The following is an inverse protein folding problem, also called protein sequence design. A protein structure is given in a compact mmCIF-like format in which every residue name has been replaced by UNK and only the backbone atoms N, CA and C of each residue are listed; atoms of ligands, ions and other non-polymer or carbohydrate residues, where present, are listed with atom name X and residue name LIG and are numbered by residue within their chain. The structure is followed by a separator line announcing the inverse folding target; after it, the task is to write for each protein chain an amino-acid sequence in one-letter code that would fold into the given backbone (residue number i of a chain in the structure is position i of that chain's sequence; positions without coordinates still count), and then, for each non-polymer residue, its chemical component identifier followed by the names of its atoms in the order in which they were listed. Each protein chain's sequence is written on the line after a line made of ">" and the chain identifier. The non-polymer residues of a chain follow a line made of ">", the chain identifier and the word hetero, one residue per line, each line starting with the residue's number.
data_IF_656584662233
#
_entry.id   IF_656584662233
#
_cell.length_a   1.000
_cell.length_b   1.000
_cell.length_c   1.000
_cell.angle_alpha   90.00
_cell.angle_beta   90.00
_cell.angle_gamma   90.00
#
_symmetry.space_group_name_H-M   'P 1'
#
loop_
_entity.id
_entity.type
_entity.pdbx_description
1 polymer ?
#
# COMPACT_ATOMS: atom_id res chain seq x y z
N UNK A 1 -7.14 24.44 2.23
CA UNK A 1 -5.55 23.91 1.14
C UNK A 1 -5.73 22.52 1.08
N UNK A 2 -5.92 22.20 -0.37
CA UNK A 2 -6.14 21.08 -0.23
C UNK A 2 -4.42 20.11 -0.03
N UNK A 3 -4.01 19.13 0.77
CA UNK A 3 -2.67 18.73 1.30
C UNK A 3 -1.51 18.28 -0.52
N UNK A 4 -2.71 17.73 -1.56
CA UNK A 4 -2.09 16.83 -2.12
C UNK A 4 -2.81 17.30 -3.73
N UNK A 5 -2.68 18.83 -4.02
CA UNK A 5 -3.53 19.46 -5.16
C UNK A 5 -2.42 19.31 -5.84
N UNK A 6 -2.46 19.14 -7.60
CA UNK A 6 -1.70 18.99 -8.42
C UNK A 6 -1.14 17.52 -8.41
N UNK A 7 -1.11 16.48 -7.33
CA UNK A 7 -0.05 15.84 -7.18
C UNK A 7 -0.63 14.61 -8.12
N UNK A 8 -0.29 13.50 -8.47
CA UNK A 8 -0.14 12.00 -9.17
C UNK A 8 -0.21 10.87 -8.36
N UNK A 9 -0.59 10.39 -7.82
CA UNK A 9 -0.65 9.18 -7.11
C UNK A 9 -1.35 7.90 -7.84
N UNK A 10 -0.22 6.90 -7.59
CA UNK A 10 -0.16 5.73 -7.83
C UNK A 10 -0.48 4.54 -6.84
N UNK A 11 -1.68 4.16 -6.83
CA UNK A 11 -2.11 2.97 -5.58
C UNK A 11 -2.18 1.51 -5.79
N UNK A 12 -1.49 0.53 -5.30
CA UNK A 12 -1.48 -0.80 -6.01
C UNK A 12 -2.66 -1.50 -5.35
N UNK A 13 -3.39 -2.87 -6.26
CA UNK A 13 -4.40 -3.28 -5.16
C UNK A 13 -5.70 -2.09 -4.18
N UNK A 14 -6.08 -1.45 -5.59
CA UNK A 14 -6.54 -0.27 -4.49
C UNK A 14 -7.86 -0.01 -4.95
N UNK A 15 -8.83 -1.47 -6.10
CA UNK A 15 -10.35 -1.19 -6.00
C UNK A 15 -10.97 -1.85 -5.15
N UNK A 16 -10.47 -1.98 -3.75
CA UNK A 16 -11.46 -2.22 -2.32
C UNK A 16 -10.21 -2.20 -1.14
N UNK A 17 -10.69 -1.84 0.29
CA UNK A 17 -10.09 -2.41 1.56
C UNK A 17 -9.55 -0.81 1.51
N UNK A 18 -8.12 -1.27 1.84
CA UNK A 18 -7.37 -0.07 2.94
C UNK A 18 -7.01 1.01 1.40
N UNK A 19 -6.33 -0.16 -0.30
CA UNK A 19 -6.28 0.67 -0.85
C UNK A 19 -7.03 1.97 -1.35
N UNK A 20 -8.37 1.31 -1.63
CA UNK A 20 -9.51 2.27 -2.35
C UNK A 20 -9.85 3.44 -0.70
N UNK A 21 -9.77 3.21 0.30
CA UNK A 21 -9.38 4.19 1.37
C UNK A 21 -8.11 5.02 1.24
N UNK A 22 -7.61 5.18 0.98
CA UNK A 22 -5.96 5.97 0.86
C UNK A 22 -6.43 6.59 -0.57
N UNK A 23 -7.06 6.05 -1.96
CA UNK A 23 -7.17 6.28 -2.85
C UNK A 23 -8.05 7.96 -2.65
N UNK A 24 -9.32 7.17 -1.91
CA UNK A 24 -10.37 8.34 -1.67
C UNK A 24 -9.89 9.76 -0.77
N UNK A 25 -9.33 9.21 0.19
CA UNK A 25 -8.58 10.30 1.04
C UNK A 25 -7.41 11.12 0.30
N UNK A 26 -6.93 10.64 -0.95
CA UNK A 26 -6.09 11.06 -1.81
C UNK A 26 -6.70 11.85 -2.78
N UNK A 27 -7.91 11.52 -3.28
CA UNK A 27 -8.66 12.39 -4.13
C UNK A 27 -9.41 13.27 -3.69
N UNK A 28 -9.62 13.25 -2.16
CA UNK A 28 -10.44 14.30 -1.41
C UNK A 28 -9.51 15.84 -1.22
N UNK A 29 -8.37 15.60 -0.94
CA UNK A 29 -7.22 16.00 -0.74
C UNK A 29 -6.33 17.05 -2.13
N UNK A 30 -7.09 16.26 -3.56
CA UNK A 30 -6.86 17.15 -4.57
C UNK A 30 -6.22 16.55 -5.57
N UNK A 31 -5.13 14.87 -4.93
CA UNK A 31 -4.74 14.38 -5.81
C UNK A 31 -5.09 13.79 -7.18
N UNK A 32 -4.43 13.78 -8.57
CA UNK A 32 -4.77 12.54 -9.27
C UNK A 32 -4.55 11.13 -9.42
N UNK A 33 -5.59 10.30 -9.32
CA UNK A 33 -5.58 8.85 -8.67
C UNK A 33 -5.01 8.30 -9.76
N UNK A 34 -4.57 7.02 -10.39
CA UNK A 34 -3.94 6.01 -10.88
C UNK A 34 -4.05 4.98 -10.04
N UNK A 35 -4.83 4.11 -10.20
CA UNK A 35 -4.93 3.01 -9.26
C UNK A 35 -4.56 1.66 -10.42
N UNK A 36 -4.32 0.35 -9.19
CA UNK A 36 -3.94 -0.45 -10.50
C UNK A 36 -4.77 -1.99 -9.57
N UNK A 37 -5.29 -2.87 -10.05
CA UNK A 37 -5.58 -4.30 -9.70
C UNK A 37 -5.87 -5.18 -11.19
N UNK A 38 -5.99 -6.55 -10.43
CA UNK A 38 -5.73 -7.49 -11.20
C UNK A 38 -6.68 -7.37 -12.07
N UNK A 39 -7.87 -6.87 -12.33
CA UNK A 39 -9.04 -6.68 -13.06
C UNK A 39 -9.68 -5.91 -13.04
N UNK A 40 -10.05 -5.25 -14.71
CA UNK A 40 -11.42 -4.04 -14.12
C UNK A 40 -12.69 -4.61 -14.06
N UNK A 41 -13.02 -5.18 -13.23
CA UNK A 41 -14.33 -5.54 -12.90
C UNK A 41 -15.43 -4.37 -12.28
N UNK A 42 -16.32 -4.80 -12.07
CA UNK A 42 -18.05 -3.61 -11.35
C UNK A 42 -17.22 -3.04 -10.19
N UNK A 43 -16.12 -3.69 -9.17
CA UNK A 43 -15.65 -3.25 -8.05
C UNK A 43 -14.89 -2.26 -8.49
N UNK A 44 -13.42 -2.72 -9.51
CA UNK A 44 -12.86 -1.09 -9.80
C UNK A 44 -13.19 -0.46 -10.71
N UNK A 45 -14.24 -0.68 -11.65
CA UNK A 45 -15.06 0.50 -11.89
C UNK A 45 -15.92 1.48 -11.11
N UNK A 46 -16.80 1.30 -10.13
CA UNK A 46 -17.27 1.60 -9.10
C UNK A 46 -16.62 2.42 -8.62
N UNK A 47 -15.34 2.29 -7.50
CA UNK A 47 -14.64 2.81 -7.31
C UNK A 47 -13.50 3.39 -8.39
N UNK A 48 -13.21 3.74 -9.09
CA UNK A 48 -13.27 4.29 -10.50
C UNK A 48 -13.67 5.56 -10.43
N UNK A 49 -14.95 5.38 -10.21
CA UNK A 49 -16.49 6.48 -10.76
C UNK A 49 -16.45 7.42 -8.98
N UNK A 50 -16.20 6.45 -7.56
CA UNK A 50 -16.18 6.89 -6.61
C UNK A 50 -15.15 8.18 -6.75
N UNK A 51 -13.82 7.83 -6.89
CA UNK A 51 -12.86 8.49 -6.79
C UNK A 51 -12.75 9.71 -7.98
N UNK A 52 -13.26 9.63 -9.14
CA UNK A 52 -13.48 10.68 -9.78
C UNK A 52 -14.89 11.63 -9.44
N UNK A 53 -15.83 10.79 -8.82
CA UNK A 53 -16.44 11.79 -8.06
C UNK A 53 -16.30 12.82 -7.12
N UNK A 54 -14.61 13.01 -6.80
CA UNK A 54 -14.17 13.89 -5.79
C UNK A 54 -13.27 15.21 -6.53
N UNK A 55 -13.64 15.33 -8.20
CA UNK A 55 -13.27 16.70 -8.90
C UNK A 55 -12.17 16.68 -9.30
N UNK A 56 -11.15 14.90 -9.43
CA UNK A 56 -9.96 14.89 -9.56
C UNK A 56 -9.97 13.79 -11.44
N UNK A 57 -9.04 13.83 -11.50
CA UNK A 57 -8.97 12.53 -12.59
C UNK A 57 -8.49 11.18 -11.76
N UNK A 58 -9.43 10.40 -12.14
CA UNK A 58 -9.16 8.73 -12.05
C UNK A 58 -8.94 7.73 -12.84
N UNK A 59 -8.14 7.24 -13.33
CA UNK A 59 -8.32 5.72 -14.02
C UNK A 59 -7.56 4.90 -13.08
N UNK A 60 -8.41 3.34 -13.68
CA UNK A 60 -7.77 2.00 -13.27
C UNK A 60 -7.04 1.67 -14.37
N UNK A 61 -5.82 0.60 -14.10
CA UNK A 61 -5.14 0.15 -14.95
C UNK A 61 -5.03 -1.19 -14.22
N UNK A 62 -5.68 -2.69 -15.14
CA UNK A 62 -5.41 -3.63 -14.89
C UNK A 62 -3.98 -4.60 -15.13
N UNK A 63 -3.38 -4.60 -14.25
CA UNK A 63 -2.27 -4.97 -13.66
C UNK A 63 -1.57 -6.20 -12.67
N UNK A 64 -1.05 -7.05 -13.59
CA UNK A 64 -0.65 -8.36 -12.28
C UNK A 64 0.43 -8.06 -11.65
N UNK A 65 0.83 -7.44 -11.01
CA UNK A 65 2.19 -6.78 -9.80
C UNK A 65 2.82 -7.32 -9.59
N UNK A 66 2.89 -9.12 -9.55
CA UNK A 66 4.01 -9.69 -9.68
C UNK A 66 4.95 -9.73 -10.74
N UNK A 67 4.27 -9.75 -11.75
CA UNK A 67 4.77 -9.41 -13.41
C UNK A 67 5.51 -8.32 -13.54
N UNK A 68 6.93 -8.31 -13.76
CA UNK A 68 7.47 -7.31 -13.39
C UNK A 68 7.60 -6.31 -15.31
N UNK A 69 7.55 -7.38 -16.21
CA UNK A 69 7.33 -6.40 -17.34
C UNK A 69 5.66 -5.63 -18.06
N UNK A 70 4.79 -6.41 -17.35
CA UNK A 70 3.56 -5.86 -17.53
C UNK A 70 3.45 -4.63 -16.13
N UNK A 71 3.80 -4.80 -15.26
CA UNK A 71 4.58 -3.61 -14.16
C UNK A 71 4.79 -2.38 -14.95
N UNK A 72 6.26 -2.44 -15.35
CA UNK A 72 6.60 -1.38 -16.32
C UNK A 72 6.04 -1.25 -17.19
N UNK A 73 5.31 -1.62 -18.22
CA UNK A 73 4.06 -1.09 -19.08
C UNK A 73 3.08 -0.46 -18.54
N UNK A 74 2.77 -1.15 -17.41
CA UNK A 74 1.34 -0.37 -16.99
C UNK A 74 2.02 1.10 -16.50
N UNK A 75 3.02 1.48 -15.39
CA UNK A 75 3.76 2.55 -15.22
C UNK A 75 4.12 3.51 -16.50
N UNK A 76 4.53 2.87 -17.08
CA UNK A 76 4.58 3.86 -18.67
C UNK A 76 3.44 4.60 -19.48
N UNK A 77 2.65 3.95 -18.83
CA UNK A 77 1.07 4.44 -19.46
C UNK A 77 0.41 5.16 -18.81
N UNK A 78 0.69 4.91 -17.34
CA UNK A 78 -0.31 5.77 -16.53
C UNK A 78 1.43 7.18 -16.57
N UNK A 79 2.10 7.71 -16.50
CA UNK A 79 3.42 8.42 -16.51
C UNK A 79 2.89 9.01 -18.08
N UNK A 80 2.39 8.69 -19.13
CA UNK A 80 2.06 9.25 -20.89
C UNK A 80 0.66 10.08 -19.70
N UNK A 81 -0.39 8.88 -19.46
CA UNK A 81 -1.85 9.70 -19.53
C UNK A 81 -1.73 10.74 -17.96
N UNK A 82 -1.15 10.71 -17.19
CA UNK A 82 -1.24 11.85 -16.47
C UNK A 82 0.28 12.99 -15.86
N UNK A 83 1.29 12.57 -16.93
CA UNK A 83 2.79 13.12 -16.87
C UNK A 83 3.15 13.75 -15.87
N UNK A 84 2.55 12.60 -14.79
CA UNK A 84 3.54 12.71 -13.80
C UNK A 84 3.20 11.36 -12.65
N UNK A 85 4.27 11.30 -11.62
CA UNK A 85 3.95 10.25 -10.69
C UNK A 85 4.56 10.47 -9.13
N UNK A 86 3.90 11.52 -8.35
CA UNK A 86 4.50 12.28 -6.96
C UNK A 86 4.49 11.17 -6.22
N UNK A 87 3.46 10.30 -6.12
CA UNK A 87 3.24 9.38 -5.14
C UNK A 87 3.12 7.84 -5.85
N UNK A 88 3.47 6.70 -4.76
CA UNK A 88 3.77 5.38 -5.24
C UNK A 88 3.51 4.90 -3.68
N UNK A 89 2.06 4.09 -3.58
CA UNK A 89 1.57 3.21 -2.70
C UNK A 89 1.56 1.86 -2.77
N UNK A 90 2.39 1.26 -2.77
CA UNK A 90 2.49 -0.47 -2.81
C UNK A 90 1.55 -1.06 -1.78
N UNK A 91 0.41 -1.14 -2.30
CA UNK A 91 -0.28 -1.93 -1.41
C UNK A 91 -0.74 -3.46 -1.05
N UNK A 92 -0.73 -3.81 -2.85
CA UNK A 92 -0.99 -4.99 -3.06
C UNK A 92 -0.73 -6.36 -2.50
N UNK A 93 -1.22 -7.04 -2.06
CA UNK A 93 -1.07 -8.41 -1.37
C UNK A 93 -2.06 -9.31 -1.07
N UNK A 94 -1.73 -10.32 -0.70
CA UNK A 94 -2.33 -11.21 -0.41
C UNK A 94 -1.62 -12.44 1.12
N UNK A 95 -2.58 -13.12 1.32
CA UNK A 95 -2.23 -14.03 2.32
C UNK A 95 -2.42 -15.19 1.66
N UNK A 96 -1.71 -16.83 2.16
CA UNK A 96 -2.00 -18.18 2.48
C UNK A 96 -1.41 -18.38 4.12
N UNK A 97 -2.19 -18.09 4.43
CA UNK A 97 -1.97 -18.70 6.06
C UNK A 97 -1.85 -20.54 6.22
N UNK A 98 -0.97 -20.99 6.84
CA UNK A 98 -1.03 -22.09 6.83
C UNK A 98 0.09 -22.09 8.07
N UNK A 99 0.53 -23.50 9.08
CA UNK A 99 1.48 -23.62 9.06
C UNK A 99 2.36 -24.28 8.64
N UNK A 100 4.00 -24.05 9.23
CA UNK A 100 4.92 -23.80 7.99
C UNK A 100 5.31 -25.66 7.51
N UNK A 101 4.60 -26.25 8.48
CA UNK A 101 5.03 -28.16 8.36
C UNK A 101 4.07 -28.24 7.40
N UNK A 102 2.97 -27.60 6.91
CA UNK A 102 1.96 -27.72 5.97
C UNK A 102 1.56 -26.61 4.33
N UNK A 103 2.92 -25.55 4.45
CA UNK A 103 2.90 -24.69 3.50
C UNK A 103 3.46 -25.61 2.45
N UNK A 104 2.95 -24.87 1.41
CA UNK A 104 3.69 -25.07 0.27
C UNK A 104 4.13 -24.66 -0.27
N UNK A 105 5.25 -24.48 -1.87
CA UNK A 105 6.11 -23.95 -2.54
C UNK A 105 5.51 -22.85 -3.03
N UNK A 106 4.20 -23.22 -3.39
CA UNK A 106 3.32 -22.48 -4.00
C UNK A 106 2.32 -21.64 -3.64
N UNK A 107 2.16 -21.84 -2.31
CA UNK A 107 1.96 -20.80 -1.20
C UNK A 107 2.94 -19.52 -0.95
N UNK A 108 4.16 -20.28 -0.60
CA UNK A 108 5.25 -19.53 -0.59
C UNK A 108 5.36 -18.50 -1.53
N UNK A 109 5.86 -18.73 -2.80
CA UNK A 109 6.13 -18.40 -3.87
C UNK A 109 4.91 -17.18 -3.95
N UNK A 110 3.67 -17.47 -4.32
CA UNK A 110 1.99 -16.92 -4.42
C UNK A 110 2.48 -15.48 -3.36
N UNK A 111 2.56 -15.89 -2.27
CA UNK A 111 2.75 -14.96 -1.13
C UNK A 111 4.40 -13.26 -1.43
N UNK A 112 5.03 -14.46 -1.69
CA UNK A 112 6.80 -13.76 -1.97
C UNK A 112 6.34 -12.68 -3.32
N UNK A 113 5.69 -13.19 -4.31
CA UNK A 113 5.73 -12.86 -5.48
C UNK A 113 4.86 -11.69 -5.62
N UNK A 114 3.82 -11.89 -4.93
CA UNK A 114 2.69 -10.74 -4.94
C UNK A 114 2.77 -9.57 -3.72
N UNK A 115 3.15 -10.22 -2.45
CA UNK A 115 3.64 -8.96 -1.52
C UNK A 115 5.00 -8.50 -1.54
N UNK A 116 6.00 -9.05 -1.85
CA UNK A 116 7.36 -8.39 -1.68
C UNK A 116 7.78 -8.11 -3.61
N UNK A 117 7.71 -9.02 -4.63
CA UNK A 117 8.34 -8.47 -5.51
C UNK A 117 7.40 -7.24 -6.40
N UNK A 118 6.32 -7.54 -6.18
CA UNK A 118 5.52 -6.61 -6.67
C UNK A 118 5.98 -5.29 -6.14
N UNK A 119 6.15 -5.14 -4.97
CA UNK A 119 6.57 -3.49 -4.37
C UNK A 119 8.00 -3.48 -4.56
N UNK A 120 9.11 -4.35 -5.15
CA UNK A 120 9.95 -4.28 -5.97
C UNK A 120 10.09 -4.02 -7.55
N UNK A 121 8.59 -4.64 -8.27
CA UNK A 121 8.41 -3.94 -9.59
C UNK A 121 7.98 -2.34 -9.78
N UNK A 122 7.22 -2.30 -9.03
CA UNK A 122 6.44 -0.96 -9.31
C UNK A 122 7.84 0.41 -8.73
N UNK A 123 8.65 -0.06 -7.06
CA UNK A 123 9.48 0.98 -6.83
C UNK A 123 10.31 0.86 -7.93
N UNK A 124 10.88 0.35 -8.73
CA UNK A 124 11.91 0.42 -9.82
C UNK A 124 11.08 1.40 -10.85
N UNK A 125 10.14 0.58 -11.69
CA UNK A 125 9.64 1.11 -12.37
C UNK A 125 9.00 2.98 -12.07
N UNK A 126 8.77 3.38 -10.99
CA UNK A 126 8.44 4.60 -10.45
C UNK A 126 9.74 5.50 -10.66
N UNK A 127 10.52 4.88 -9.95
CA UNK A 127 11.64 5.60 -9.11
C UNK A 127 12.04 6.61 -10.35
N UNK A 128 12.32 5.76 -11.39
CA UNK A 128 12.90 6.35 -12.91
C UNK A 128 12.21 7.49 -13.66
N UNK A 129 11.05 7.83 -13.28
CA UNK A 129 10.27 9.12 -13.21
C UNK A 129 10.71 10.29 -12.00
N UNK A 130 10.60 9.58 -11.15
CA UNK A 130 10.65 10.55 -9.90
C UNK A 130 11.84 10.83 -9.77
N UNK A 131 12.89 10.09 -9.82
CA UNK A 131 14.33 10.69 -10.39
C UNK A 131 14.72 11.73 -11.42
N UNK A 132 13.57 11.95 -12.32
CA UNK A 132 13.73 13.18 -13.37
C UNK A 132 13.25 14.14 -12.93
N UNK A 133 11.84 13.80 -11.88
CA UNK A 133 11.35 14.92 -11.29
C UNK A 133 11.95 15.64 -10.26
N UNK A 134 13.08 14.86 -9.52
CA UNK A 134 13.79 15.45 -8.02
C UNK A 134 12.68 15.61 -7.13
N UNK A 135 11.71 15.06 -7.28
CA UNK A 135 10.76 15.05 -5.89
C UNK A 135 9.82 13.54 -6.01
N UNK A 136 9.63 12.34 -4.78
CA UNK A 136 8.76 11.86 -4.85
C UNK A 136 8.11 11.26 -3.40
N UNK A 137 7.48 10.54 -3.12
CA UNK A 137 6.79 9.75 -2.14
C UNK A 137 6.70 8.67 -2.03
N UNK A 138 7.33 7.48 -1.77
CA UNK A 138 7.18 5.85 -1.87
C UNK A 138 6.25 5.59 -0.44
N UNK A 139 5.43 5.10 -0.34
CA UNK A 139 4.65 4.36 0.77
C UNK A 139 4.17 2.98 0.42
N UNK A 140 4.74 1.85 1.46
CA UNK A 140 5.08 0.33 1.26
C UNK A 140 4.14 -0.01 2.26
N UNK A 141 3.02 -0.96 2.27
CA UNK A 141 2.02 -1.50 2.75
C UNK A 141 2.90 -2.66 4.01
N UNK A 142 3.31 -2.79 5.06
CA UNK A 142 4.41 -4.02 5.55
C UNK A 142 3.28 -4.45 6.28
N UNK A 143 2.90 -4.54 7.20
CA UNK A 143 2.39 -5.52 8.78
C UNK A 143 2.81 -5.38 9.81
N UNK A 144 2.03 -5.54 11.35
CA UNK A 144 2.33 -5.76 12.72
C UNK A 144 3.45 -6.86 12.41
N UNK A 145 3.06 -8.40 11.67
CA UNK A 145 3.10 -9.08 11.35
C UNK A 145 4.65 -9.14 10.92
N UNK A 146 5.02 -8.91 9.98
CA UNK A 146 6.41 -8.31 9.81
C UNK A 146 7.60 -7.68 10.50
N UNK A 147 6.73 -7.45 11.31
CA UNK A 147 8.26 -6.99 12.80
C UNK A 147 7.87 -7.87 13.57
N UNK A 148 6.95 -8.69 14.34
CA UNK A 148 6.80 -9.66 15.52
C UNK A 148 6.67 -11.13 15.20
N UNK A 149 6.41 -11.33 14.10
CA UNK A 149 6.10 -12.66 13.36
C UNK A 149 4.41 -13.13 13.91
N UNK A 150 3.87 -14.27 12.86
CA UNK A 150 2.87 -14.52 13.46
C UNK A 150 2.66 -16.36 13.56
N UNK A 151 2.02 -16.91 14.20
CA UNK A 151 1.92 -18.72 13.61
C UNK A 151 1.17 -19.01 12.51
N UNK A 152 1.76 -19.60 11.57
CA UNK A 152 0.52 -20.09 9.94
C UNK A 152 1.25 -19.24 9.48
N UNK A 153 1.66 -17.88 9.42
CA UNK A 153 2.07 -16.55 8.49
C UNK A 153 3.31 -16.53 7.98
N UNK A 154 3.72 -17.36 8.16
CA UNK A 154 5.53 -17.64 8.00
C UNK A 154 6.08 -16.79 6.70
N UNK A 155 5.18 -16.91 5.73
CA UNK A 155 5.20 -16.35 3.69
C UNK A 155 4.85 -14.57 4.36
N UNK A 156 3.98 -15.11 4.90
CA UNK A 156 3.49 -13.39 4.99
C UNK A 156 4.26 -12.22 5.55
N UNK A 157 4.60 -13.10 6.89
CA UNK A 157 6.07 -12.68 7.76
C UNK A 157 7.14 -11.83 6.78
N UNK A 158 7.77 -13.11 6.09
CA UNK A 158 8.65 -13.07 5.34
C UNK A 158 8.66 -11.55 4.24
N UNK A 159 7.68 -11.76 3.48
CA UNK A 159 6.77 -10.94 2.49
C UNK A 159 7.24 -9.19 3.14
N UNK A 160 6.18 -8.79 4.14
CA UNK A 160 6.28 -8.06 4.91
C UNK A 160 7.18 -7.16 6.02
N UNK A 161 8.52 -7.97 6.38
CA UNK A 161 9.97 -7.90 6.82
C UNK A 161 10.50 -7.65 6.03
N UNK A 162 10.44 -8.01 4.78
CA UNK A 162 11.31 -7.87 3.75
C UNK A 162 11.12 -6.38 2.55
N UNK A 163 9.66 -6.31 2.57
CA UNK A 163 9.39 -4.53 2.57
C UNK A 163 10.04 -3.60 3.63
N UNK A 164 10.28 -3.93 4.50
CA UNK A 164 10.60 -2.90 5.84
C UNK A 164 12.44 -2.80 5.45
N UNK A 165 12.97 -3.78 4.93
CA UNK A 165 14.40 -3.84 4.86
C UNK A 165 14.56 -3.28 3.40
N UNK A 166 13.77 -3.46 2.45
CA UNK A 166 13.79 -3.18 0.95
C UNK A 166 13.78 -1.31 1.34
N UNK A 167 12.46 -1.12 1.98
CA UNK A 167 12.20 0.52 2.05
C UNK A 167 13.23 1.29 2.45
N UNK A 168 13.99 0.54 3.55
CA UNK A 168 15.00 1.65 4.26
C UNK A 168 16.48 1.30 3.43
N UNK A 169 16.52 0.68 2.41
CA UNK A 169 17.43 0.51 1.52
C UNK A 169 17.13 1.71 0.60
N UNK A 170 15.90 1.32 -0.23
CA UNK A 170 15.43 2.84 -1.24
C UNK A 170 15.58 4.11 -0.71
N UNK A 171 15.01 4.10 0.51
CA UNK A 171 15.58 5.62 1.49
C UNK A 171 16.58 6.06 1.52
N UNK A 172 17.39 5.47 1.55
CA UNK A 172 19.24 5.59 1.35
C UNK A 172 19.73 5.82 -0.11
N UNK A 173 19.45 4.88 -0.89
CA UNK A 173 19.54 5.77 -2.39
C UNK A 173 19.14 6.64 -3.03
N UNK A 174 17.77 6.74 -2.66
CA UNK A 174 16.86 8.13 -3.50
C UNK A 174 16.57 9.47 -3.05
N UNK A 175 17.14 9.55 -1.43
CA UNK A 175 17.33 10.35 -0.66
C UNK A 175 17.94 11.69 -1.06
N UNK A 176 18.73 11.47 -1.23
CA UNK A 176 19.99 12.73 -1.97
C UNK A 176 18.72 13.19 -3.83
N UNK A 177 17.95 12.37 -4.01
CA UNK A 177 17.11 12.81 -4.74
C UNK A 177 16.20 13.68 -4.45
N UNK A 178 15.41 14.11 -3.43
CA UNK A 178 14.58 14.45 -2.92
C UNK A 178 13.00 13.57 -2.86
N UNK A 179 13.63 12.07 -2.72
CA UNK A 179 12.46 11.04 -2.61
C UNK A 179 12.73 10.32 -2.00
N UNK A 180 11.69 10.20 -0.71
CA UNK A 180 10.72 9.76 0.27
C UNK A 180 10.38 8.36 0.29
N UNK A 181 11.19 6.98 0.81
CA UNK A 181 10.43 6.21 0.88
C UNK A 181 10.27 6.03 2.35
N UNK A 182 8.83 5.42 3.09
CA UNK A 182 8.59 4.91 4.68
C UNK A 182 7.51 3.65 3.93
N UNK A 183 7.18 3.02 5.17
CA UNK A 183 6.50 1.72 5.43
C UNK A 183 5.44 2.23 6.19
N UNK A 184 4.33 1.75 6.05
CA UNK A 184 3.56 1.57 6.99
C UNK A 184 3.08 -0.26 7.66
N UNK A 185 2.95 0.23 8.85
CA UNK A 185 2.76 -1.47 9.69
C UNK A 185 1.74 -1.53 9.72
N UNK A 186 0.05 -1.41 9.61
CA UNK A 186 -1.47 -2.00 10.11
C UNK A 186 -0.69 -3.18 11.02
N UNK A 187 -2.04 -3.03 11.89
CA UNK A 187 -2.24 -3.83 13.25
C UNK A 187 -3.32 -4.34 12.11
N UNK A 188 -4.34 -4.91 13.42
CA UNK A 188 -5.79 -5.30 13.07
C UNK A 188 -6.87 -4.26 12.53
N UNK A 189 -6.95 -4.52 11.33
CA UNK A 189 -8.01 -3.79 10.63
C UNK A 189 -9.38 -4.24 10.10
N UNK A 190 -10.57 -3.10 10.20
CA UNK A 190 -11.43 -3.87 10.00
C UNK A 190 -11.95 -3.54 8.58
N UNK A 191 -11.75 -5.05 7.58
CA UNK A 191 -12.42 -4.61 6.25
C UNK A 191 -13.30 -5.72 5.63
N UNK A 192 -13.58 -5.88 4.92
CA UNK A 192 -15.20 -7.20 4.42
C UNK A 192 -14.25 -8.39 4.42
N UNK A 193 -12.83 -8.27 4.50
CA UNK A 193 -12.41 -9.97 4.80
C UNK A 193 -12.32 -10.46 5.90
N UNK A 194 -12.02 -9.18 7.27
CA UNK A 194 -12.14 -8.99 8.66
C UNK A 194 -13.45 -8.90 9.38
N UNK A 195 -14.44 -8.42 9.10
CA UNK A 195 -15.82 -8.10 8.77
C UNK A 195 -16.54 -9.63 8.88
N UNK A 196 -16.18 -10.37 8.15
CA UNK A 196 -16.95 -11.86 8.27
C UNK A 196 -16.79 -12.71 9.50
N UNK A 197 -15.50 -12.29 10.18
CA UNK A 197 -15.56 -13.18 11.32
C UNK A 197 -16.35 -12.88 12.63
N UNK A 198 -16.57 -14.07 13.21
CA UNK A 198 -17.45 -13.62 14.65
C UNK A 198 -17.54 -12.72 15.19
N UNK A 199 -18.49 -11.93 15.89
CA UNK A 199 -18.11 -10.82 16.75
C UNK A 199 -17.55 -10.77 17.67
N UNK A 200 -17.44 -12.18 18.53
CA UNK A 200 -16.36 -12.67 19.70
C UNK A 200 -15.43 -12.52 19.44
N UNK A 201 -14.89 -12.93 18.48
CA UNK A 201 -13.71 -13.20 18.18
C UNK A 201 -12.80 -11.85 17.72
N UNK A 202 -13.71 -10.77 16.76
CA UNK A 202 -13.27 -9.42 16.52
C UNK A 202 -13.09 -8.60 17.67
N UNK A 203 -14.21 -9.32 19.02
CA UNK A 203 -14.03 -8.62 20.70
C UNK A 203 -12.79 -9.12 21.47
N UNK A 204 -12.60 -10.43 21.35
CA UNK A 204 -11.24 -10.68 21.85
C UNK A 204 -9.98 -10.08 21.13
N UNK A 205 -9.98 -10.06 19.72
CA UNK A 205 -8.94 -9.46 19.35
C UNK A 205 -8.79 -7.47 19.76
N UNK A 206 -10.13 -6.79 19.72
CA UNK A 206 -9.76 -5.85 20.36
C UNK A 206 -9.88 -5.65 21.75
N UNK A 207 -10.03 -6.63 22.52
CA UNK A 207 -9.14 -6.38 23.96
C UNK A 207 -7.83 -6.41 24.44
N UNK A 208 -7.28 -7.01 22.84
CA UNK A 208 -6.00 -7.56 22.77
C UNK A 208 -5.09 -5.99 22.51
N UNK A 209 -5.52 -5.15 22.00
CA UNK A 209 -5.26 -3.62 21.39
C UNK A 209 -5.42 -2.81 22.37
N UNK A 210 -4.38 -2.01 22.74
CA UNK A 210 -4.34 -0.83 23.68
C UNK A 210 -5.62 -0.29 23.77
N UNK A 211 -5.98 0.18 22.35
CA UNK A 211 -6.85 1.21 21.95
C UNK A 211 -8.47 0.94 21.84
N UNK A 212 -8.30 -0.36 22.24
CA UNK A 212 -9.79 -1.10 22.44
C UNK A 212 -10.61 -1.66 20.94
N UNK A 213 -10.12 -1.31 19.98
CA UNK A 213 -10.77 -1.57 18.69
C UNK A 213 -10.29 -2.01 17.73
N UNK A 214 -10.69 -2.54 16.97
CA UNK A 214 -9.97 -2.53 15.36
C UNK A 214 -9.76 -1.13 14.95
N UNK A 215 -9.02 -1.28 14.29
CA UNK A 215 -8.40 -0.33 13.07
C UNK A 215 -9.31 -0.14 11.92
N UNK A 216 -9.54 0.94 11.23
CA UNK A 216 -10.19 0.94 10.13
C UNK A 216 -9.67 1.29 8.70
N UNK A 217 -10.18 1.19 7.56
CA UNK A 217 -9.20 1.56 6.63
C UNK A 217 -8.41 3.17 6.44
N UNK A 218 -9.72 3.90 6.90
CA UNK A 218 -9.75 5.50 7.25
C UNK A 218 -8.29 5.64 8.23
N UNK A 219 -8.20 4.82 9.19
CA UNK A 219 -6.99 4.89 10.35
C UNK A 219 -5.64 4.93 9.70
N UNK A 220 -5.44 4.09 8.68
CA UNK A 220 -4.51 3.58 7.86
C UNK A 220 -4.07 4.62 6.35
N UNK A 221 -5.43 5.19 5.92
CA UNK A 221 -5.74 6.23 4.78
C UNK A 221 -4.50 7.37 5.57
N UNK A 222 -5.05 7.94 6.64
CA UNK A 222 -4.56 9.68 6.82
C UNK A 222 -3.09 9.29 7.03
N UNK A 223 -2.52 8.68 7.37
CA UNK A 223 -1.29 8.16 7.77
C UNK A 223 -0.29 7.91 6.35
N UNK A 224 -1.13 7.56 5.44
CA UNK A 224 -0.98 7.03 3.82
C UNK A 224 -0.71 8.88 3.21
N UNK A 225 -1.90 9.81 3.78
CA UNK A 225 -2.01 11.13 3.39
C UNK A 225 -0.66 11.95 4.09
N UNK A 226 -0.61 11.63 5.54
CA UNK A 226 0.68 12.29 6.15
C UNK A 226 2.10 11.93 5.57
N UNK A 227 1.88 11.01 5.14
CA UNK A 227 3.81 10.52 4.27
C UNK A 227 3.50 10.79 2.81
N UNK A 228 2.57 10.94 2.03
CA UNK A 228 2.40 11.96 0.48
C UNK A 228 2.62 12.86 0.80
N UNK A 229 1.82 14.11 1.96
CA UNK A 229 2.09 15.57 1.90
C UNK A 229 3.64 16.06 2.45
N UNK A 230 3.46 17.21 2.35
CA UNK A 230 4.75 18.08 2.54
C UNK A 230 5.04 17.59 4.65
N UNK A 231 4.07 17.61 5.07
CA UNK A 231 3.89 17.60 6.54
C UNK A 231 5.01 16.43 6.83
N UNK A 232 5.77 15.55 6.31
CA UNK A 232 6.24 14.59 6.67
C UNK A 232 7.32 14.67 5.19
N UNK A 233 8.17 16.17 5.33
CA UNK A 233 9.45 16.56 3.89
C UNK A 233 10.59 15.45 4.52
N UNK A 234 10.37 15.75 6.16
CA UNK A 234 11.85 15.16 6.66
C UNK A 234 11.59 13.92 7.34
N UNK A 235 10.69 13.07 7.36
CA UNK A 235 10.57 11.49 7.45
C UNK A 235 10.77 10.70 6.06
N UNK A 236 11.79 10.18 6.19
CA UNK A 236 12.31 8.44 5.27
C UNK A 236 13.00 7.74 5.81
N UNK A 237 12.77 6.53 5.73
CA UNK A 237 13.04 5.25 5.74
C UNK A 237 12.44 4.60 7.57
N UNK A 238 10.96 5.19 7.54
CA UNK A 238 10.74 4.89 9.02
C UNK A 238 9.61 3.98 8.71
N UNK A 239 9.46 3.20 9.91
CA UNK A 239 8.27 2.14 9.90
C UNK A 239 7.16 2.53 10.40
N UNK A 240 5.98 3.03 10.21
CA UNK A 240 5.15 3.48 11.07
C UNK A 240 4.26 2.35 11.61
N UNK A 241 3.75 2.21 12.55
CA UNK A 241 2.59 0.82 13.02
C UNK A 241 1.63 2.12 12.88
N UNK A 242 0.56 1.26 12.54
CA UNK A 242 -0.85 1.80 12.41
C UNK A 242 -2.01 0.79 13.30
N UNK A 243 -1.70 0.42 14.24
CA UNK A 243 -1.98 -0.83 15.47
C UNK A 243 -2.59 -0.40 16.50
N UNK A 244 -3.15 0.48 17.38
CA UNK A 244 -3.65 0.97 18.16
C UNK A 244 -3.03 0.82 19.34
N UNK A 245 -1.40 0.20 19.16
CA UNK A 245 -0.39 0.19 19.91
C UNK A 245 -0.26 -1.49 20.30
N UNK A 246 -1.01 -2.17 19.41
CA UNK A 246 -0.87 -3.66 19.00
C UNK A 246 0.44 -4.17 19.29
N UNK A 247 1.28 -3.31 18.49
CA UNK A 247 3.07 -3.60 18.67
C UNK A 247 3.56 -2.32 18.36
N UNK A 248 4.40 -2.46 20.10
CA UNK A 248 5.30 -1.38 20.43
C UNK A 248 6.85 -1.53 20.29
#
# INVERSE_FOLDING_TARGET
>A
MKLLEGKTALITGASRGIGKAVALAFANQGANVAFTDLRYDEIAQATEKEIAACGVKAKMYASNAADFTATAATVEEIAKDFGRIDILVNNAGITKDTLLMRMTEEQWDAVINVNLKSVFNFTKSVSAIMLKQKSGSIISMSSVVGVSGNAGQANYSASKAGIIGFTKSVAKELGSRNIRANAVAPGFIITDMTAQLPEEVRKEWAAKIPLRRGGTPEDIADVCLFLASDLSRYVTGQVIHVCGGMNM
#
